data_IF_019684323630
#
_entry.id   IF_019684323630
#
_cell.length_a   1.000
_cell.length_b   1.000
_cell.length_c   1.000
_cell.angle_alpha   90.00
_cell.angle_beta   90.00
_cell.angle_gamma   90.00
#
_symmetry.space_group_name_H-M   'P 1'
#
loop_
_entity.id
_entity.type
_entity.pdbx_description
1 polymer ?
#
# COMPACT_ATOMS: atom_id res chain seq x y z
N UNK A 1 -2.73 -12.23 16.89
CA UNK A 1 -2.28 -11.38 17.18
C UNK A 1 -1.16 -10.57 17.16
N UNK A 2 -0.84 -9.05 17.15
CA UNK A 2 0.13 -8.20 16.89
C UNK A 2 1.34 -8.88 17.88
N UNK A 3 2.10 -9.61 16.64
CA UNK A 3 3.72 -9.84 17.77
C UNK A 3 4.75 -8.33 17.68
N UNK A 4 5.15 -8.51 18.88
CA UNK A 4 6.40 -7.33 18.64
C UNK A 4 7.63 -7.78 18.22
N UNK A 5 7.02 -8.15 16.75
CA UNK A 5 8.29 -8.25 16.00
C UNK A 5 8.15 -8.25 14.60
N UNK A 6 8.89 -8.18 13.58
CA UNK A 6 8.99 -7.73 12.14
C UNK A 6 8.59 -9.05 11.33
N UNK A 7 7.61 -8.89 10.42
CA UNK A 7 7.52 -10.24 9.60
C UNK A 7 7.64 -9.75 8.24
N UNK A 8 8.07 -10.25 7.04
CA UNK A 8 8.11 -10.17 5.45
C UNK A 8 7.01 -9.23 5.55
N UNK A 9 6.71 -7.93 5.23
CA UNK A 9 5.65 -7.25 4.60
C UNK A 9 5.10 -6.71 6.08
N UNK A 10 5.40 -7.11 7.13
CA UNK A 10 4.42 -6.78 8.04
C UNK A 10 5.58 -5.75 9.34
N UNK A 11 5.72 -4.22 9.43
CA UNK A 11 6.63 -3.85 10.12
C UNK A 11 6.00 -3.36 11.46
N UNK A 12 6.40 -4.15 12.84
CA UNK A 12 5.88 -3.84 14.17
C UNK A 12 6.50 -2.60 14.37
N UNK A 13 5.42 -1.48 14.94
CA UNK A 13 5.98 0.15 14.96
C UNK A 13 5.01 -0.31 16.83
N UNK A 14 5.48 0.49 17.57
CA UNK A 14 4.63 0.58 18.95
C UNK A 14 4.19 1.64 19.05
N UNK A 15 2.74 1.11 19.35
CA UNK A 15 1.50 2.27 18.99
C UNK A 15 0.40 2.14 20.21
N UNK A 16 -0.70 2.83 20.89
CA UNK A 16 -1.12 2.72 21.57
C UNK A 16 -1.90 1.46 22.00
N UNK A 17 -1.91 0.91 21.00
CA UNK A 17 -3.00 -0.62 20.83
C UNK A 17 -1.99 -0.85 19.55
N UNK A 18 -1.04 -2.69 19.91
CA UNK A 18 -0.80 -3.06 19.53
C UNK A 18 -0.91 -3.52 17.71
N UNK A 19 -0.11 -2.66 16.68
CA UNK A 19 -0.45 -3.19 15.16
C UNK A 19 0.35 -3.29 14.59
N UNK A 20 0.13 -3.51 13.35
CA UNK A 20 1.62 -3.73 12.55
C UNK A 20 1.35 -2.56 11.09
N UNK A 21 2.27 -2.12 10.75
CA UNK A 21 2.46 -1.42 9.31
C UNK A 21 2.66 -2.38 8.26
N UNK A 22 1.36 -2.29 7.42
CA UNK A 22 1.87 -3.65 6.34
C UNK A 22 2.58 -2.56 5.23
N UNK A 23 3.64 -3.16 4.46
CA UNK A 23 4.05 -2.60 3.05
C UNK A 23 3.17 -3.73 1.99
N UNK A 24 2.24 -3.08 1.67
CA UNK A 24 1.31 -3.73 0.79
C UNK A 24 1.91 -3.69 -0.56
N UNK A 25 2.83 -2.80 -1.18
CA UNK A 25 3.16 -3.26 -2.32
C UNK A 25 4.62 -4.59 -2.26
N UNK A 26 5.42 -4.59 -1.07
CA UNK A 26 5.59 -5.76 -1.00
C UNK A 26 5.21 -7.07 -0.95
N UNK A 27 4.00 -6.95 -0.35
CA UNK A 27 3.32 -8.30 -0.33
C UNK A 27 2.60 -9.04 -1.67
N UNK A 28 1.94 -7.60 -2.48
CA UNK A 28 1.65 -7.23 -3.66
C UNK A 28 2.73 -8.47 -4.66
N UNK A 29 3.80 -7.84 -4.53
CA UNK A 29 5.02 -8.87 -5.43
C UNK A 29 5.58 -10.18 -4.72
N UNK A 30 5.33 -10.48 -3.59
CA UNK A 30 5.15 -11.92 -3.17
C UNK A 30 4.37 -12.19 -3.73
N UNK A 31 2.84 -12.35 -3.77
CA UNK A 31 1.76 -12.72 -4.41
C UNK A 31 2.60 -13.13 -6.00
N UNK A 32 2.68 -12.02 -6.41
CA UNK A 32 2.84 -11.97 -8.17
C UNK A 32 3.45 -12.87 -8.37
N UNK A 33 4.99 -12.91 -7.48
CA UNK A 33 6.25 -13.56 -7.83
C UNK A 33 6.07 -15.19 -7.64
N UNK A 34 4.95 -15.61 -6.46
CA UNK A 34 4.24 -16.73 -6.64
C UNK A 34 3.42 -17.67 -7.36
N UNK A 35 3.25 -16.71 -8.60
CA UNK A 35 2.48 -16.94 -9.41
C UNK A 35 3.49 -17.10 -10.52
N UNK A 36 4.81 -16.62 -11.12
CA UNK A 36 5.69 -16.84 -11.59
C UNK A 36 5.96 -15.22 -12.40
N UNK A 37 5.35 -15.00 -12.08
CA UNK A 37 5.24 -13.04 -12.64
C UNK A 37 6.95 -12.35 -12.42
N UNK A 38 7.58 -12.27 -12.97
CA UNK A 38 8.98 -12.00 -12.98
C UNK A 38 9.12 -10.60 -13.77
N UNK A 39 8.21 -9.61 -14.23
CA UNK A 39 8.85 -8.29 -14.81
C UNK A 39 7.75 -7.91 -13.98
N UNK A 40 8.03 -7.19 -12.62
CA UNK A 40 7.85 -6.13 -11.53
C UNK A 40 7.70 -5.29 -11.44
N UNK A 41 7.18 -3.84 -11.48
CA UNK A 41 7.66 -2.47 -11.34
C UNK A 41 6.64 -1.41 -10.90
N UNK A 42 6.43 -0.45 -10.17
CA UNK A 42 5.95 0.35 -10.25
C UNK A 42 5.95 0.08 -8.05
N UNK A 43 4.99 0.43 -7.67
CA UNK A 43 4.28 0.34 -6.04
C UNK A 43 5.32 1.74 -5.18
N UNK A 44 5.64 2.85 -5.79
CA UNK A 44 6.92 3.36 -4.92
C UNK A 44 5.77 4.46 -4.44
N UNK A 45 4.69 4.51 -5.16
CA UNK A 45 3.76 5.70 -4.48
C UNK A 45 2.98 5.57 -2.79
N UNK A 46 3.13 6.38 -1.91
CA UNK A 46 1.98 6.44 -1.06
C UNK A 46 1.29 7.42 -1.23
N UNK A 47 -0.10 7.22 -1.35
CA UNK A 47 -1.40 7.66 -1.58
C UNK A 47 -1.64 8.60 -0.11
N UNK A 48 -1.13 8.34 1.18
CA UNK A 48 -0.90 9.13 2.34
C UNK A 48 -0.23 10.29 2.39
N UNK A 49 1.10 9.92 1.59
CA UNK A 49 2.34 10.96 2.19
C UNK A 49 2.57 12.14 0.72
N UNK A 50 1.70 11.46 -0.22
CA UNK A 50 2.08 12.28 -1.66
C UNK A 50 0.71 12.86 -2.24
N UNK A 51 -0.14 14.08 -1.32
CA UNK A 51 -1.05 14.31 -1.11
C UNK A 51 -1.52 15.40 -2.51
N UNK A 52 -0.94 15.98 -2.98
CA UNK A 52 -0.75 16.60 -3.64
C UNK A 52 -1.37 16.18 -5.20
N UNK A 53 -1.03 14.56 -5.31
CA UNK A 53 -0.91 13.53 -6.31
C UNK A 53 -2.39 13.01 -5.96
N UNK A 54 -2.71 12.65 -4.83
CA UNK A 54 -3.47 11.27 -4.79
C UNK A 54 -4.58 11.65 -3.76
N UNK A 55 -5.70 10.97 -3.77
CA UNK A 55 -6.72 10.99 -2.83
C UNK A 55 -6.37 9.85 -1.97
N UNK A 56 -6.78 9.78 -0.55
CA UNK A 56 -6.06 8.50 0.17
C UNK A 56 -7.39 8.87 1.31
N UNK A 57 -7.94 7.78 1.35
CA UNK A 57 -9.09 7.54 2.37
C UNK A 57 -8.38 7.63 3.87
N UNK A 58 -7.12 7.20 4.11
CA UNK A 58 -6.48 7.68 5.61
C UNK A 58 -6.78 9.17 5.34
N UNK A 59 -5.85 9.53 4.72
CA UNK A 59 -5.97 11.04 4.55
C UNK A 59 -6.97 11.84 5.05
N UNK A 60 -8.39 11.34 4.67
CA UNK A 60 -9.59 11.58 4.58
C UNK A 60 -9.98 12.04 6.38
N UNK A 61 -9.66 11.27 6.96
CA UNK A 61 -9.38 10.94 8.21
C UNK A 61 -9.03 12.65 9.22
N UNK A 62 -7.55 12.78 8.20
CA UNK A 62 -7.21 14.04 8.35
C UNK A 62 -7.47 15.61 7.83
N UNK A 63 -8.90 15.24 7.01
CA UNK A 63 -9.63 16.70 6.57
C UNK A 63 -9.10 17.09 5.36
N UNK A 64 -8.85 15.79 4.25
CA UNK A 64 -8.30 16.02 3.14
C UNK A 64 -9.36 16.03 2.09
N UNK A 65 -9.18 16.46 0.96
CA UNK A 65 -10.42 15.75 -0.34
C UNK A 65 -10.11 14.17 -0.28
N UNK A 66 -11.92 14.13 -0.42
CA UNK A 66 -12.32 12.81 -0.76
C UNK A 66 -12.40 12.92 -2.03
N UNK A 67 -12.40 11.36 -2.73
CA UNK A 67 -12.19 11.22 -4.10
C UNK A 67 -11.43 10.01 -3.98
N UNK A 68 -11.44 9.24 -5.38
CA UNK A 68 -11.27 8.37 -5.82
C UNK A 68 -10.72 8.30 -7.32
N UNK A 69 -9.25 7.19 -7.51
CA UNK A 69 -8.76 7.65 -8.35
C UNK A 69 -8.77 6.20 -9.10
N UNK A 70 -8.84 6.26 -10.83
CA UNK A 70 -8.60 4.62 -11.47
C UNK A 70 -7.35 4.39 -12.18
N UNK A 71 -7.18 3.20 -12.08
CA UNK A 71 -6.14 2.55 -12.45
C UNK A 71 -6.58 1.73 -13.87
N UNK A 72 -6.25 2.02 -14.93
CA UNK A 72 -7.19 1.53 -16.18
C UNK A 72 -6.00 0.78 -17.16
N UNK A 73 -6.44 -0.21 -17.97
CA UNK A 73 -5.62 -0.66 -18.97
C UNK A 73 -6.47 -0.94 -19.76
N UNK A 74 -5.91 -0.93 -21.26
CA UNK A 74 -6.76 -1.21 -22.79
C UNK A 74 -5.57 -1.41 -23.51
N UNK A 75 -6.44 -2.80 -24.48
CA UNK A 75 -5.83 -3.03 -25.84
C UNK A 75 -6.64 -1.63 -26.61
N UNK A 76 -5.24 -1.33 -27.41
CA UNK A 76 -5.79 -0.41 -28.23
C UNK A 76 -5.42 -0.47 -29.87
N UNK A 77 -6.13 -0.99 -30.56
CA UNK A 77 -6.02 -0.95 -31.94
C UNK A 77 -4.82 -0.08 -32.99
#
# INVERSE_FOLDING_TARGET
EPMARDQPGFLYRPNPEPRWHADLPLLARERLTSVNVTQISGGSWCTLTDDSRFFSFRGEALGRPRGRMAACIALVR
#
